data_IF_100001022540
#
_entry.id   IF_100001022540
#
_cell.length_a   1.000
_cell.length_b   1.000
_cell.length_c   1.000
_cell.angle_alpha   90.00
_cell.angle_beta   90.00
_cell.angle_gamma   90.00
#
_symmetry.space_group_name_H-M   'P 1'
#
loop_
_entity.id
_entity.type
_entity.pdbx_description
1 polymer ?
#
# COMPACT_ATOMS: atom_id res chain seq x y z
N UNK A 1 21.38 -32.80 2.81
CA UNK A 1 21.71 -32.82 1.36
C UNK A 1 21.14 -31.53 0.79
N UNK A 2 21.80 -31.04 0.30
CA UNK A 2 21.91 -29.38 -0.27
C UNK A 2 21.01 -29.12 -1.37
N UNK A 3 19.93 -29.67 -0.82
CA UNK A 3 18.29 -28.98 -1.66
C UNK A 3 18.12 -27.74 -2.34
N UNK A 4 19.16 -26.51 -1.83
CA UNK A 4 19.38 -25.35 -2.83
C UNK A 4 20.11 -25.49 -3.79
N UNK A 5 21.08 -26.36 -4.24
CA UNK A 5 21.53 -26.03 -5.12
C UNK A 5 20.23 -27.01 -6.58
N UNK A 6 19.93 -27.37 -6.13
CA UNK A 6 18.85 -28.57 -6.93
C UNK A 6 18.27 -27.76 -8.44
N UNK A 7 18.81 -27.96 -9.56
CA UNK A 7 18.06 -27.12 -10.80
C UNK A 7 16.48 -27.15 -11.04
N UNK A 8 16.00 -26.23 -10.65
CA UNK A 8 14.53 -25.57 -11.06
C UNK A 8 13.97 -25.40 -12.19
N UNK A 9 12.80 -25.94 -13.02
CA UNK A 9 12.51 -25.51 -13.89
C UNK A 9 11.09 -24.88 -13.65
N UNK A 10 10.90 -23.56 -13.64
CA UNK A 10 9.80 -23.48 -13.29
C UNK A 10 8.34 -23.23 -14.72
N UNK A 11 9.29 -22.61 -14.84
CA UNK A 11 8.66 -23.21 -16.66
C UNK A 11 9.46 -23.19 -18.18
N UNK A 12 9.13 -23.29 -19.26
CA UNK A 12 9.90 -23.91 -19.72
C UNK A 12 11.19 -22.45 -20.42
N UNK A 13 12.78 -23.36 -20.40
CA UNK A 13 13.40 -22.33 -20.75
C UNK A 13 13.73 -21.62 -19.70
N UNK A 14 13.28 -21.51 -18.14
CA UNK A 14 14.13 -21.13 -17.14
C UNK A 14 15.08 -21.90 -16.53
N UNK A 15 16.39 -21.48 -16.70
CA UNK A 15 17.39 -22.52 -16.08
C UNK A 15 17.69 -21.52 -14.46
N UNK A 16 17.05 -22.27 -13.43
CA UNK A 16 17.10 -21.52 -11.99
C UNK A 16 17.62 -22.37 -10.87
N UNK A 17 17.81 -22.24 -9.63
CA UNK A 17 18.32 -23.20 -9.01
C UNK A 17 16.89 -22.94 -7.39
N UNK A 18 16.45 -23.45 -6.90
CA UNK A 18 15.72 -23.94 -5.37
C UNK A 18 16.10 -22.51 -4.66
N UNK A 19 17.66 -22.54 -4.26
CA UNK A 19 18.13 -21.06 -3.96
C UNK A 19 17.53 -20.02 -4.38
N UNK A 20 17.89 -19.67 -5.43
CA UNK A 20 17.87 -18.59 -6.24
C UNK A 20 16.16 -17.82 -6.04
N UNK A 21 15.44 -19.14 -6.32
CA UNK A 21 14.01 -18.82 -6.85
C UNK A 21 13.71 -18.81 -5.25
N UNK A 22 13.90 -18.84 -3.77
CA UNK A 22 13.81 -19.35 -2.89
C UNK A 22 13.91 -17.54 -2.04
N UNK A 23 15.26 -17.34 -2.52
CA UNK A 23 15.93 -15.98 -1.98
C UNK A 23 15.42 -14.98 -2.82
N UNK A 24 14.86 -14.77 -4.14
CA UNK A 24 14.14 -13.42 -4.52
C UNK A 24 12.92 -13.87 -4.31
N UNK A 25 11.71 -14.69 -3.80
CA UNK A 25 10.90 -14.72 -2.77
C UNK A 25 10.71 -13.86 -1.47
N UNK A 26 12.00 -14.24 -0.79
CA UNK A 26 12.05 -13.45 0.38
C UNK A 26 12.14 -12.49 0.22
N UNK A 27 13.50 -11.73 -0.69
CA UNK A 27 13.06 -10.98 -1.20
C UNK A 27 12.05 -9.88 -1.38
N UNK A 28 11.32 -10.43 -2.32
CA UNK A 28 10.18 -9.98 -2.81
C UNK A 28 9.11 -9.76 -1.42
N UNK A 29 9.18 -10.70 -0.93
CA UNK A 29 8.00 -10.76 0.65
C UNK A 29 8.39 -9.91 1.64
N UNK A 30 9.77 -9.65 2.03
CA UNK A 30 10.75 -8.62 2.75
C UNK A 30 10.39 -7.28 2.16
N UNK A 31 10.00 -6.98 1.29
CA UNK A 31 10.16 -5.62 0.62
C UNK A 31 8.97 -5.18 0.28
N UNK A 32 7.76 -5.82 0.11
CA UNK A 32 6.41 -5.77 -0.65
C UNK A 32 5.49 -5.98 0.43
N UNK A 33 5.73 -6.97 1.24
CA UNK A 33 4.60 -7.79 1.89
C UNK A 33 3.63 -6.46 2.92
N UNK A 34 2.45 -5.88 2.46
CA UNK A 34 1.76 -5.08 3.13
C UNK A 34 2.06 -3.75 2.90
N UNK A 35 3.17 -3.26 1.84
CA UNK A 35 3.64 -1.90 1.76
C UNK A 35 3.07 -1.74 0.41
N UNK A 36 2.56 -2.27 -0.97
CA UNK A 36 2.26 -2.12 -1.51
C UNK A 36 0.94 -2.70 -2.11
N UNK A 37 0.44 -1.74 -3.01
CA UNK A 37 -1.44 -2.39 -3.43
C UNK A 37 -1.03 -3.33 -4.27
N UNK A 38 -2.45 -4.06 -4.67
CA UNK A 38 -2.13 -4.96 -5.51
C UNK A 38 -1.96 -5.04 -7.09
N UNK A 39 -2.39 -3.50 -7.24
CA UNK A 39 -1.10 -3.73 -8.16
C UNK A 39 -0.05 -3.23 -8.68
N UNK A 40 0.52 -2.85 -7.49
CA UNK A 40 2.10 -2.13 -6.86
C UNK A 40 2.81 -3.68 -6.76
N UNK A 41 1.91 -4.91 -6.33
CA UNK A 41 2.15 -6.11 -5.71
C UNK A 41 2.44 -7.29 -7.22
N UNK A 42 1.83 -7.23 -8.22
CA UNK A 42 1.75 -7.74 -9.58
C UNK A 42 3.42 -6.75 -10.16
N UNK A 43 3.37 -5.43 -9.88
CA UNK A 43 4.33 -4.83 -10.86
C UNK A 43 5.75 -5.33 -10.35
N UNK A 44 5.75 -5.56 -8.85
CA UNK A 44 6.75 -6.31 -7.96
C UNK A 44 6.99 -7.24 -8.15
N UNK A 45 6.57 -8.60 -8.22
CA UNK A 45 6.12 -9.85 -8.63
C UNK A 45 7.55 -10.17 -10.37
N UNK A 46 6.72 -9.18 -11.08
CA UNK A 46 7.88 -8.99 -12.31
C UNK A 46 8.73 -8.61 -12.48
N UNK A 47 9.08 -7.53 -11.61
CA UNK A 47 10.49 -6.74 -11.15
C UNK A 47 11.17 -8.05 -10.76
N UNK A 48 10.92 -8.64 -9.74
CA UNK A 48 11.71 -9.66 -9.06
C UNK A 48 12.27 -10.86 -9.82
N UNK A 49 10.84 -11.29 -10.85
CA UNK A 49 11.39 -12.31 -11.74
C UNK A 49 12.28 -11.71 -12.61
N UNK A 50 11.91 -10.54 -13.20
CA UNK A 50 13.49 -10.06 -13.98
C UNK A 50 14.80 -10.25 -13.37
N UNK A 51 14.72 -9.23 -11.80
CA UNK A 51 15.60 -9.04 -11.04
C UNK A 51 16.87 -10.75 -10.20
N UNK A 52 15.74 -11.16 -10.46
CA UNK A 52 15.95 -12.87 -9.33
C UNK A 52 17.70 -13.52 -10.05
N UNK A 53 18.06 -13.28 -10.82
CA UNK A 53 19.78 -14.09 -11.15
C UNK A 53 20.35 -13.22 -10.23
N UNK A 54 21.10 -14.23 -9.88
CA UNK A 54 22.37 -13.83 -8.79
C UNK A 54 21.60 -13.99 -7.23
N UNK A 55 20.40 -14.07 -6.93
CA UNK A 55 19.95 -14.14 -5.46
C UNK A 55 20.37 -15.20 -4.95
N UNK A 56 21.51 -15.40 -3.39
CA UNK A 56 21.74 -16.03 -3.24
C UNK A 56 21.49 -16.56 -2.11
N UNK A 57 21.13 -17.48 -1.18
CA UNK A 57 21.37 -18.27 0.18
C UNK A 57 22.60 -18.40 0.96
N UNK A 58 22.93 -17.94 2.02
CA UNK A 58 24.43 -17.85 2.50
C UNK A 58 23.97 -18.48 4.23
N UNK A 59 24.42 -19.56 5.04
CA UNK A 59 24.85 -20.24 6.07
C UNK A 59 25.52 -19.29 7.57
N UNK A 60 25.78 -18.55 6.79
CA UNK A 60 26.59 -17.36 7.92
C UNK A 60 26.09 -15.70 7.62
N UNK A 61 25.90 -15.20 8.46
CA UNK A 61 26.67 -13.85 8.80
C UNK A 61 27.59 -13.34 8.38
N UNK A 62 27.70 -12.21 7.27
CA UNK A 62 28.85 -11.70 6.81
C UNK A 62 28.75 -10.34 6.38
N UNK A 63 27.43 -9.65 7.21
CA UNK A 63 26.86 -8.32 7.13
C UNK A 63 26.33 -7.37 5.97
N UNK A 64 25.99 -8.44 5.46
CA UNK A 64 25.60 -7.74 4.14
C UNK A 64 24.19 -8.52 3.84
N UNK A 65 24.00 -9.82 4.98
CA UNK A 65 22.68 -10.12 5.44
C UNK A 65 21.50 -9.64 5.50
N UNK A 66 20.40 -9.34 4.31
CA UNK A 66 19.53 -7.83 5.09
C UNK A 66 17.83 -8.96 5.34
N UNK A 67 17.92 -9.97 5.02
CA UNK A 67 16.63 -11.03 5.71
C UNK A 67 17.28 -12.69 6.31
N UNK A 68 16.49 -13.00 7.41
CA UNK A 68 17.31 -14.11 7.29
C UNK A 68 15.81 -14.96 8.01
N UNK A 69 15.96 -16.70 7.92
CA UNK A 69 14.99 -17.44 8.28
C UNK A 69 15.29 -18.50 8.77
N UNK A 70 14.58 -19.19 8.99
CA UNK A 70 15.17 -20.39 9.65
C UNK A 70 14.78 -21.93 9.81
N UNK A 71 15.52 -22.75 8.92
CA UNK A 71 14.80 -24.02 8.11
C UNK A 71 13.71 -25.03 9.68
N UNK A 72 13.83 -24.99 11.01
CA UNK A 72 14.01 -25.47 12.31
C UNK A 72 12.84 -24.50 12.35
N UNK A 73 12.26 -23.51 12.38
CA UNK A 73 11.25 -22.82 12.88
C UNK A 73 10.33 -22.69 11.41
N UNK A 74 9.26 -22.94 11.70
CA UNK A 74 7.46 -22.07 10.79
C UNK A 74 7.49 -20.89 10.60
N UNK A 75 8.69 -19.62 10.94
CA UNK A 75 8.33 -18.41 10.71
C UNK A 75 8.65 -17.74 9.93
N UNK A 76 7.89 -16.83 9.34
CA UNK A 76 8.11 -16.07 8.17
C UNK A 76 9.87 -15.31 8.46
N UNK A 77 10.24 -15.13 7.05
CA UNK A 77 11.45 -14.48 7.07
C UNK A 77 11.74 -13.36 7.67
N UNK A 78 12.64 -12.87 8.72
CA UNK A 78 13.26 -11.51 9.52
C UNK A 78 13.80 -10.76 8.69
N UNK A 79 14.18 -9.68 9.00
CA UNK A 79 15.56 -8.80 8.98
C UNK A 79 15.90 -9.13 9.87
N UNK A 80 17.42 -9.52 9.24
CA UNK A 80 18.66 -10.07 9.91
C UNK A 80 19.51 -8.93 10.51
N UNK A 81 19.95 -9.55 11.65
CA UNK A 81 20.67 -8.88 12.86
C UNK A 81 21.64 -9.05 13.36
N UNK A 82 22.64 -8.13 13.52
CA UNK A 82 24.40 -8.94 13.58
C UNK A 82 24.64 -9.05 14.88
N UNK A 83 23.55 -8.81 16.17
CA UNK A 83 23.29 -10.06 17.31
C UNK A 83 22.53 -11.21 16.77
N UNK A 84 21.73 -11.89 15.98
CA UNK A 84 21.52 -13.01 15.48
C UNK A 84 22.24 -14.11 16.57
N UNK A 85 21.91 -14.83 17.28
CA UNK A 85 22.43 -16.53 17.51
C UNK A 85 23.11 -17.54 16.13
N UNK A 86 23.63 -17.49 15.58
CA UNK A 86 23.92 -18.17 14.08
C UNK A 86 23.97 -19.78 14.62
N UNK A 87 23.20 -20.41 13.95
CA UNK A 87 22.48 -21.72 14.30
C UNK A 87 22.85 -22.66 12.84
N UNK A 88 22.89 -24.20 13.13
CA UNK A 88 22.50 -24.59 11.65
C UNK A 88 21.72 -24.65 10.33
N UNK A 89 20.55 -24.21 10.93
CA UNK A 89 19.24 -23.86 10.40
C UNK A 89 19.21 -22.73 9.89
N UNK A 90 19.78 -21.37 10.48
CA UNK A 90 19.85 -20.57 9.98
C UNK A 90 20.16 -20.03 8.62
N UNK A 91 19.35 -19.02 7.81
CA UNK A 91 20.03 -18.76 6.32
C UNK A 91 19.62 -17.02 6.31
N UNK A 92 20.84 -16.68 5.59
CA UNK A 92 20.64 -15.31 5.34
C UNK A 92 20.38 -14.82 3.39
N UNK A 93 19.99 -13.64 2.98
CA UNK A 93 19.62 -13.80 2.05
C UNK A 93 20.03 -12.21 2.13
N UNK A 94 20.92 -11.74 0.77
CA UNK A 94 21.82 -10.84 0.64
C UNK A 94 20.79 -10.03 -0.77
N UNK A 95 20.90 -8.75 -0.77
CA UNK A 95 20.24 -7.77 -1.95
C UNK A 95 20.81 -7.18 -2.40
N UNK A 96 22.47 -7.11 -2.23
CA UNK A 96 23.01 -6.37 -3.44
C UNK A 96 22.77 -6.21 -4.35
N UNK A 97 22.62 -6.98 -5.03
CA UNK A 97 22.97 -7.45 -6.22
C UNK A 97 21.52 -6.63 -6.96
N UNK A 98 20.47 -7.23 -6.52
CA UNK A 98 19.31 -6.96 -6.80
C UNK A 98 19.25 -5.14 -6.53
N UNK A 99 19.42 -5.04 -5.49
CA UNK A 99 19.87 -3.34 -5.46
C UNK A 99 20.35 -2.21 -6.47
N UNK A 100 21.44 -3.02 -6.51
CA UNK A 100 22.36 -2.31 -8.03
C UNK A 100 21.13 -2.58 -9.26
N UNK A 101 20.79 -3.71 -9.82
CA UNK A 101 20.01 -3.55 -10.65
C UNK A 101 18.43 -2.85 -10.87
N UNK A 102 18.19 -2.68 -9.84
CA UNK A 102 16.69 -1.50 -9.73
C UNK A 102 17.23 -0.35 -9.95
N UNK A 103 18.58 -0.06 -9.01
CA UNK A 103 19.13 1.61 -9.52
C UNK A 103 19.46 1.62 -10.92
N UNK A 104 19.92 0.39 -11.75
CA UNK A 104 20.32 0.69 -13.56
C UNK A 104 18.78 0.96 -13.90
N UNK A 105 17.75 -0.17 -13.57
CA UNK A 105 16.59 -0.02 -14.36
C UNK A 105 15.80 1.37 -13.66
N UNK A 106 16.16 2.27 -12.65
CA UNK A 106 15.60 3.18 -12.54
C UNK A 106 16.27 4.43 -13.02
N UNK A 107 17.57 4.51 -13.81
CA UNK A 107 18.04 5.44 -14.56
C UNK A 107 17.46 5.53 -16.31
N UNK A 108 16.46 3.95 -16.69
CA UNK A 108 16.17 4.07 -17.96
C UNK A 108 14.71 4.54 -17.76
N UNK A 109 13.93 4.06 -16.22
CA UNK A 109 12.47 4.18 -16.25
C UNK A 109 12.31 6.09 -16.12
N UNK A 110 13.52 6.80 -15.72
CA UNK A 110 13.63 8.36 -15.26
C UNK A 110 13.70 8.77 -16.34
N UNK A 111 14.05 7.82 -17.99
CA UNK A 111 13.91 8.44 -19.33
C UNK A 111 12.77 8.88 -20.06
N UNK A 112 11.85 8.01 -19.40
CA UNK A 112 10.82 7.27 -19.78
C UNK A 112 10.62 5.86 -20.52
N UNK A 113 11.87 5.34 -20.29
CA UNK A 113 12.08 4.28 -21.04
C UNK A 113 11.69 2.87 -20.11
N UNK A 114 10.90 1.66 -20.54
CA UNK A 114 10.54 0.13 -20.34
C UNK A 114 11.52 -0.33 -21.21
N UNK A 115 12.73 -1.27 -20.61
CA UNK A 115 13.44 -2.10 -21.05
C UNK A 115 12.65 -3.23 -21.63
N UNK A 116 13.24 -3.60 -22.97
CA UNK A 116 12.85 -5.13 -23.83
C UNK A 116 12.66 -6.29 -22.79
N UNK A 117 13.99 -6.52 -21.95
CA UNK A 117 13.74 -7.78 -21.06
C UNK A 117 13.07 -7.77 -20.27
N UNK A 118 12.37 -6.75 -19.62
CA UNK A 118 10.78 -6.81 -18.33
C UNK A 118 9.82 -7.23 -19.15
N UNK A 119 9.50 -8.63 -18.83
CA UNK A 119 8.42 -9.01 -19.15
C UNK A 119 7.04 -9.06 -18.44
N UNK A 120 6.11 -8.45 -18.78
CA UNK A 120 4.94 -8.01 -18.31
C UNK A 120 3.78 -9.05 -18.61
N UNK A 121 4.21 -10.20 -19.26
CA UNK A 121 2.98 -11.24 -19.62
C UNK A 121 1.93 -10.51 -20.42
N UNK A 122 2.03 -9.76 -21.33
CA UNK A 122 0.92 -9.15 -22.18
C UNK A 122 -0.12 -8.09 -21.01
N UNK A 123 0.54 -7.67 -19.65
CA UNK A 123 -0.05 -6.44 -18.83
C UNK A 123 0.62 -5.14 -19.67
N UNK A 124 -0.08 -4.27 -19.55
CA UNK A 124 0.18 -3.05 -19.79
C UNK A 124 0.73 -2.08 -18.50
N UNK A 125 1.86 -1.56 -18.20
CA UNK A 125 1.93 -0.51 -17.34
C UNK A 125 2.51 1.02 -18.31
N UNK A 126 1.82 2.00 -17.35
CA UNK A 126 2.24 3.00 -17.49
C UNK A 126 4.55 3.32 -16.96
N UNK A 127 5.04 4.07 -17.65
CA UNK A 127 5.99 3.64 -16.74
C UNK A 127 6.67 4.58 -15.95
N UNK A 128 5.85 5.51 -15.13
CA UNK A 128 5.54 6.44 -14.42
C UNK A 128 5.04 5.09 -13.05
N UNK A 129 4.17 4.41 -13.07
CA UNK A 129 3.51 3.66 -12.01
C UNK A 129 4.84 2.02 -12.23
N UNK A 130 5.69 1.93 -13.21
CA UNK A 130 6.98 1.14 -12.99
C UNK A 130 7.91 1.65 -12.56
N UNK A 131 7.79 2.73 -12.33
CA UNK A 131 9.23 3.64 -11.81
C UNK A 131 8.77 3.88 -10.45
N UNK A 132 7.76 3.71 -9.91
CA UNK A 132 7.40 4.07 -8.39
C UNK A 132 7.41 2.72 -7.64
N UNK A 133 7.25 2.02 -8.44
CA UNK A 133 7.33 0.55 -7.16
C UNK A 133 8.82 0.32 -7.62
N UNK A 134 9.34 0.20 -8.49
CA UNK A 134 11.32 -0.01 -8.55
C UNK A 134 11.74 1.00 -7.91
N UNK A 135 10.99 2.45 -7.76
CA UNK A 135 12.12 3.08 -6.31
C UNK A 135 11.68 2.67 -4.76
N UNK A 136 10.43 2.35 -4.66
CA UNK A 136 9.62 1.66 -3.54
C UNK A 136 10.78 0.63 -3.13
N UNK A 137 11.20 -0.36 -3.69
CA UNK A 137 11.72 -1.71 -3.89
C UNK A 137 13.43 -1.73 -3.69
N UNK A 138 13.76 -0.07 -4.39
CA UNK A 138 14.81 0.06 -4.44
C UNK A 138 15.47 0.82 -3.04
N UNK A 139 14.60 1.29 -2.11
CA UNK A 139 14.37 1.85 -1.18
C UNK A 139 14.72 0.81 0.13
N UNK A 140 13.60 -0.23 -0.04
CA UNK A 140 13.69 -1.13 0.50
C UNK A 140 14.90 -2.17 1.29
N UNK A 141 15.46 -2.20 0.14
CA UNK A 141 16.26 -2.72 0.34
C UNK A 141 18.23 -2.11 0.25
N UNK A 142 17.80 -2.08 1.51
CA UNK A 142 19.34 -1.08 2.17
C UNK A 142 19.58 -1.62 3.18
N UNK A 143 20.98 -1.77 3.67
CA UNK A 143 21.35 -2.11 4.91
C UNK A 143 21.77 -0.37 5.57
N UNK A 144 21.84 -0.21 6.71
CA UNK A 144 20.68 -1.03 7.57
C UNK A 144 19.61 -0.62 7.65
N UNK A 145 18.87 -1.80 7.27
CA UNK A 145 17.11 -1.70 6.73
C UNK A 145 16.31 -0.27 7.37
N UNK A 146 15.53 0.17 6.78
CA UNK A 146 14.72 1.00 7.37
C UNK A 146 14.08 0.61 8.35
N UNK A 147 14.70 1.74 9.58
CA UNK A 147 13.99 1.09 10.67
C UNK A 147 12.24 2.31 10.37
N UNK A 148 11.57 1.69 11.62
CA UNK A 148 9.75 1.94 11.52
C UNK A 148 10.28 3.59 11.80
N UNK A 149 9.62 4.44 11.05
CA UNK A 149 10.06 5.77 11.73
C UNK A 149 8.78 6.31 12.90
N UNK A 150 8.45 5.74 13.11
CA UNK A 150 7.01 5.88 14.30
C UNK A 150 7.21 4.04 15.08
N UNK A 151 7.58 4.69 16.54
CA UNK A 151 7.35 2.89 16.95
C UNK A 151 5.71 2.66 17.23
N UNK A 152 5.25 1.34 17.17
CA UNK A 152 4.02 0.98 17.70
C UNK A 152 3.70 0.94 19.48
N UNK A 153 2.59 1.44 19.37
CA UNK A 153 2.25 0.92 20.95
C UNK A 153 1.31 -0.03 21.06
N UNK A 154 1.42 -0.91 22.19
CA UNK A 154 0.13 -1.70 22.46
C UNK A 154 -0.64 -0.97 23.18
N UNK A 155 -2.22 -0.78 23.05
CA UNK A 155 -3.25 0.15 23.24
C UNK A 155 -4.22 -0.88 22.89
N UNK A 156 -5.12 -0.95 23.93
CA UNK A 156 -6.88 -1.72 23.56
C UNK A 156 -7.26 -0.29 23.83
N UNK A 157 -8.27 -0.10 22.94
CA UNK A 157 -8.89 1.06 21.67
C UNK A 157 -10.34 0.32 21.14
N UNK A 158 -11.23 1.03 21.56
CA UNK A 158 -12.58 0.44 20.75
C UNK A 158 -12.71 2.04 19.40
N UNK A 159 -12.97 1.29 18.59
CA UNK A 159 -12.96 1.82 17.26
C UNK A 159 -14.12 1.22 16.67
N UNK A 160 -15.50 2.28 16.12
CA UNK A 160 -16.01 1.80 15.27
C UNK A 160 -15.49 2.28 14.08
N UNK A 161 -16.32 1.14 13.44
CA UNK A 161 -15.71 0.81 12.01
C UNK A 161 -16.51 0.98 10.36
N UNK A 162 -16.27 1.17 9.68
CA UNK A 162 -17.15 1.35 8.35
C UNK A 162 -16.64 0.61 7.09
N UNK A 163 -16.76 -0.22 6.80
CA UNK A 163 -16.03 -0.82 5.62
C UNK A 163 -17.12 -0.77 3.98
N UNK A 164 -15.85 0.09 3.65
CA UNK A 164 -16.10 0.39 1.98
C UNK A 164 -16.59 1.83 1.97
N UNK A 165 -16.76 2.61 1.05
CA UNK A 165 -16.69 3.51 0.35
C UNK A 165 -17.97 3.89 0.58
N UNK A 166 -19.17 3.65 0.68
CA UNK A 166 -20.34 3.96 0.74
C UNK A 166 -20.57 3.94 1.72
N UNK A 167 -20.70 2.80 2.78
CA UNK A 167 -20.63 3.09 4.41
C UNK A 167 -19.67 3.75 4.98
N UNK A 168 -18.90 4.33 4.38
CA UNK A 168 -18.09 5.86 4.93
C UNK A 168 -18.26 7.26 4.51
N UNK A 169 -19.06 6.67 3.20
CA UNK A 169 -19.67 8.29 2.91
C UNK A 169 -20.97 8.69 3.53
N UNK A 170 -21.82 7.84 4.01
CA UNK A 170 -22.56 8.16 5.05
C UNK A 170 -22.61 8.27 6.36
N UNK A 171 -21.00 8.45 6.85
CA UNK A 171 -20.45 8.84 8.11
C UNK A 171 -20.07 10.10 7.84
N UNK A 172 -19.57 10.90 6.73
CA UNK A 172 -19.00 12.02 6.15
C UNK A 172 -19.89 13.04 6.65
N UNK A 173 -19.71 14.32 6.56
CA UNK A 173 -20.38 15.71 7.04
C UNK A 173 -21.16 15.74 6.16
N UNK A 174 -21.27 15.34 5.12
CA UNK A 174 -21.78 15.34 3.61
C UNK A 174 -23.14 14.34 3.34
N UNK A 175 -23.42 12.61 4.12
CA UNK A 175 -24.19 12.09 4.40
C UNK A 175 -25.41 12.95 5.12
N UNK A 176 -26.34 12.74 3.86
CA UNK A 176 -27.59 12.45 4.87
C UNK A 176 -27.92 11.03 5.51
N UNK A 177 -28.17 11.23 6.36
CA UNK A 177 -27.76 10.09 7.85
C UNK A 177 -29.13 8.98 7.76
N UNK A 178 -29.00 8.16 6.92
CA UNK A 178 -29.90 7.14 6.37
C UNK A 178 -29.49 6.13 7.66
N UNK A 179 -30.30 5.75 7.98
CA UNK A 179 -30.30 4.91 9.23
C UNK A 179 -29.25 4.47 9.74
N UNK A 180 -28.28 4.89 10.77
CA UNK A 180 -27.39 4.39 11.47
C UNK A 180 -27.58 3.08 11.90
N UNK A 181 -27.10 2.37 10.58
CA UNK A 181 -26.56 0.83 11.54
C UNK A 181 -25.28 0.62 12.39
N UNK A 182 -25.99 -0.26 13.30
CA UNK A 182 -24.92 -0.15 14.50
C UNK A 182 -23.21 -0.36 13.61
N UNK A 183 -22.56 0.56 14.04
CA UNK A 183 -21.29 0.23 13.68
C UNK A 183 -20.53 -0.58 14.60
N UNK A 184 -19.90 -1.50 13.20
CA UNK A 184 -18.96 -3.26 14.02
C UNK A 184 -17.85 -2.36 15.21
N UNK A 185 -17.88 -2.24 16.23
CA UNK A 185 -16.55 -1.91 17.02
C UNK A 185 -15.69 -3.37 17.32
N UNK A 186 -14.12 -3.01 16.75
CA UNK A 186 -13.35 -3.52 16.89
C UNK A 186 -12.44 -2.98 18.07
N UNK A 187 -11.69 -3.88 18.59
CA UNK A 187 -10.57 -3.75 19.27
C UNK A 187 -9.01 -3.12 19.09
N UNK A 188 -8.76 -2.75 18.44
CA UNK A 188 -6.87 -2.13 18.52
C UNK A 188 -6.01 -2.89 19.22
N UNK A 189 -5.00 -3.92 19.19
CA UNK A 189 -4.00 -4.28 19.82
C UNK A 189 -2.55 -3.46 19.87
N UNK A 190 -2.58 -2.54 18.82
CA UNK A 190 -1.42 -1.85 18.52
C UNK A 190 -1.91 -0.87 17.62
N UNK A 191 -1.21 0.56 17.74
CA UNK A 191 -1.60 1.54 17.09
C UNK A 191 0.24 2.32 16.67
N UNK A 192 0.11 2.92 15.38
CA UNK A 192 1.37 3.66 14.95
C UNK A 192 1.15 4.96 14.59
N UNK A 193 1.54 5.90 13.95
CA UNK A 193 1.15 7.61 13.17
C UNK A 193 0.31 7.04 12.14
N UNK A 194 1.11 5.61 11.22
CA UNK A 194 0.37 5.58 9.71
C UNK A 194 0.01 4.05 9.70
N UNK A 195 -0.73 3.68 10.96
CA UNK A 195 -1.42 2.37 10.47
C UNK A 195 -1.75 2.04 12.56
N UNK A 196 -2.70 1.03 12.08
CA UNK A 196 -2.76 0.13 13.54
C UNK A 196 -3.41 -1.43 12.51
N UNK A 197 -3.22 -2.33 14.26
CA UNK A 197 -3.78 -3.89 13.89
C UNK A 197 -5.04 -3.89 14.30
N UNK A 198 -6.13 -5.08 14.09
CA UNK A 198 -7.18 -5.56 15.06
C UNK A 198 -7.25 -6.72 14.69
N UNK A 199 -7.70 -7.33 15.60
CA UNK A 199 -7.94 -8.76 15.42
C UNK A 199 -9.42 -9.15 15.69
N UNK A 200 -9.62 -10.26 15.05
CA UNK A 200 -11.22 -10.39 14.73
C UNK A 200 -11.59 -11.48 14.87
N UNK A 201 -12.65 -12.36 15.82
CA UNK A 201 -13.16 -13.60 14.78
C UNK A 201 -13.50 -13.53 13.39
N UNK A 202 -13.28 -14.65 12.95
CA UNK A 202 -13.26 -14.52 11.12
C UNK A 202 -14.93 -14.12 10.67
N UNK A 203 -15.77 -14.83 11.28
CA UNK A 203 -17.28 -14.72 11.27
C UNK A 203 -17.77 -13.14 11.08
N UNK A 204 -17.01 -12.46 11.94
CA UNK A 204 -17.04 -10.85 11.94
C UNK A 204 -16.28 -9.97 11.01
N UNK A 205 -15.06 -10.74 9.79
CA UNK A 205 -14.72 -10.18 8.77
C UNK A 205 -15.30 -10.49 7.36
N UNK A 206 -16.73 -10.38 7.86
CA UNK A 206 -17.66 -10.48 6.29
C UNK A 206 -16.55 -9.61 5.20
N UNK A 207 -16.45 -9.62 4.09
CA UNK A 207 -16.28 -8.46 3.20
C UNK A 207 -14.84 -8.18 3.28
N UNK A 208 -14.08 -8.51 4.19
CA UNK A 208 -12.68 -7.82 4.45
C UNK A 208 -12.09 -8.29 3.62
N UNK A 209 -11.17 -7.63 2.80
CA UNK A 209 -9.86 -8.07 2.02
C UNK A 209 -8.63 -7.52 2.01
N UNK A 210 -7.59 -8.02 1.19
CA UNK A 210 -6.27 -6.92 1.05
C UNK A 210 -7.03 -5.67 0.27
N UNK A 211 -6.56 -4.52 0.11
CA UNK A 211 -7.29 -3.24 -0.49
C UNK A 211 -8.62 -3.10 -0.54
N UNK A 212 -9.07 -3.65 0.55
CA UNK A 212 -10.30 -2.78 1.77
C UNK A 212 -10.28 -1.55 1.87
N UNK A 213 -11.02 -0.86 1.86
CA UNK A 213 -11.36 0.48 2.46
C UNK A 213 -11.93 0.38 3.18
N UNK A 214 -11.49 1.26 4.74
CA UNK A 214 -12.52 1.05 5.87
C UNK A 214 -12.15 2.27 6.58
N UNK A 215 -13.10 3.04 6.94
CA UNK A 215 -13.28 3.91 7.84
C UNK A 215 -13.09 3.50 9.25
N UNK A 216 -12.72 4.44 10.27
CA UNK A 216 -12.07 4.10 11.81
C UNK A 216 -12.40 5.53 12.17
N UNK A 217 -13.67 5.13 13.82
CA UNK A 217 -13.56 6.00 14.48
C UNK A 217 -13.37 5.76 15.74
N UNK A 218 -12.04 5.80 16.71
CA UNK A 218 -11.72 5.82 17.90
C UNK A 218 -13.36 6.71 18.83
N UNK A 219 -12.87 5.71 19.77
CA UNK A 219 -14.01 6.35 21.06
C UNK A 219 -13.18 7.44 21.71
N UNK A 220 -14.36 8.16 21.94
CA UNK A 220 -14.33 9.76 22.02
C UNK A 220 -13.78 10.89 21.16
N UNK A 221 -13.38 10.27 19.84
CA UNK A 221 -13.30 11.35 18.62
C UNK A 221 -14.32 11.36 17.84
N UNK A 222 -14.66 12.83 17.20
CA UNK A 222 -16.01 13.26 16.85
C UNK A 222 -15.97 13.22 15.16
N UNK A 223 -15.04 12.65 14.62
CA UNK A 223 -14.59 12.20 13.14
C UNK A 223 -13.92 11.21 13.14
N UNK A 224 -14.40 10.66 11.54
CA UNK A 224 -13.97 9.62 10.97
C UNK A 224 -12.30 9.67 9.91
N UNK A 225 -11.98 8.72 10.00
CA UNK A 225 -10.49 8.77 9.56
C UNK A 225 -10.79 7.85 8.30
N UNK A 226 -10.09 7.54 7.61
CA UNK A 226 -9.39 6.60 6.41
C UNK A 226 -8.32 5.30 6.30
N UNK A 227 -8.51 4.37 6.26
CA UNK A 227 -7.44 3.32 6.15
C UNK A 227 -7.60 2.32 5.36
N UNK A 228 -6.78 1.32 4.74
CA UNK A 228 -6.84 0.46 3.54
C UNK A 228 -5.74 -1.05 4.36
N UNK A 229 -6.56 -1.97 4.30
CA UNK A 229 -5.96 -3.05 4.58
C UNK A 229 -5.14 -3.57 3.56
N UNK A 230 -3.74 -3.71 4.46
CA UNK A 230 -2.61 -3.91 3.54
C UNK A 230 -2.42 -5.24 3.77
N UNK A 231 -2.58 -6.20 5.36
CA UNK A 231 -2.05 -7.21 5.45
C UNK A 231 -3.74 -7.64 6.05
N UNK A 232 -3.53 -9.51 5.39
CA UNK A 232 -4.34 -10.60 6.37
C UNK A 232 -3.10 -11.31 6.88
N UNK A 233 -3.83 -12.32 8.03
CA UNK A 233 -3.52 -13.33 8.37
C UNK A 233 -4.45 -14.40 9.52
N UNK A 234 -4.21 -15.45 9.16
CA UNK A 234 -5.11 -16.45 10.33
C UNK A 234 -4.24 -16.30 11.28
N UNK A 235 -4.74 -16.81 12.58
CA UNK A 235 -3.72 -17.35 13.72
C UNK A 235 -4.26 -18.90 13.70
N UNK A 236 -3.88 -20.17 14.59
CA UNK A 236 -4.28 -20.99 15.10
C UNK A 236 -6.03 -21.56 15.56
N UNK A 237 -6.16 -20.46 16.26
CA UNK A 237 -7.49 -20.28 16.63
C UNK A 237 -8.24 -19.49 16.15
N UNK A 238 -8.60 -19.12 14.40
CA UNK A 238 -8.97 -19.14 13.40
C UNK A 238 -9.58 -17.49 13.97
N UNK A 239 -8.75 -16.87 14.08
CA UNK A 239 -8.88 -15.28 14.28
C UNK A 239 -8.39 -14.44 12.89
N UNK A 240 -9.12 -13.46 12.46
CA UNK A 240 -8.35 -12.62 11.80
C UNK A 240 -7.24 -11.90 12.19
N UNK A 241 -6.01 -11.81 12.06
CA UNK A 241 -5.07 -10.39 12.18
C UNK A 241 -5.52 -9.42 10.33
N UNK A 242 -5.81 -8.23 11.54
CA UNK A 242 -5.98 -7.22 10.04
C UNK A 242 -5.15 -5.96 10.48
N UNK A 243 -3.76 -5.94 9.20
CA UNK A 243 -3.32 -4.68 9.47
C UNK A 243 -3.61 -3.58 8.44
N UNK A 244 -4.16 -2.20 9.20
CA UNK A 244 -4.56 -1.61 8.25
C UNK A 244 -3.27 -0.08 8.12
N UNK A 245 -3.40 -0.07 6.80
CA UNK A 245 -2.53 1.49 6.60
C UNK A 245 -3.53 2.95 6.84
N UNK A 246 -2.91 3.33 7.78
CA UNK A 246 -3.76 5.20 7.69
C UNK A 246 -3.66 5.91 6.47
N UNK A 247 -4.29 5.88 6.09
CA UNK A 247 -4.29 7.31 4.57
C UNK A 247 -5.00 8.67 5.52
N UNK A 248 -5.65 8.81 5.92
CA UNK A 248 -5.70 9.97 7.11
C UNK A 248 -6.54 10.01 8.38
N UNK A 249 -6.18 10.44 9.35
CA UNK A 249 -6.88 10.30 10.95
C UNK A 249 -8.72 11.32 10.27
N UNK A 250 -8.56 12.02 9.60
CA UNK A 250 -10.13 12.59 9.17
C UNK A 250 -9.90 12.60 7.78
N UNK A 251 -11.62 12.49 7.63
CA UNK A 251 -12.28 12.66 6.07
C UNK A 251 -13.25 13.71 6.34
N UNK A 252 -13.47 14.22 4.85
CA UNK A 252 -14.76 15.22 4.94
C UNK A 252 -15.05 15.18 3.69
N UNK A 253 -16.41 15.15 3.70
CA UNK A 253 -16.96 14.82 2.52
C UNK A 253 -17.07 16.21 1.62
N UNK A 254 -17.23 16.25 0.23
CA UNK A 254 -17.05 17.00 -0.27
C UNK A 254 -17.67 16.76 -2.18
N UNK A 255 -18.33 17.80 -2.10
CA UNK A 255 -18.98 17.48 -3.89
C UNK A 255 -17.70 17.97 -4.70
N UNK A 256 -17.45 17.50 -5.87
CA UNK A 256 -17.24 17.30 -6.37
C UNK A 256 -17.60 17.61 -8.11
N UNK A 257 -17.51 18.94 -8.96
CA UNK A 257 -18.22 18.93 -10.27
C UNK A 257 -17.22 18.90 -11.18
N UNK A 258 -17.29 18.73 -12.24
CA UNK A 258 -16.45 19.09 -13.90
C UNK A 258 -16.72 20.35 -13.75
N UNK A 259 -15.17 20.47 -13.94
CA UNK A 259 -14.72 22.12 -14.38
C UNK A 259 -15.22 22.85 -15.75
N UNK A 260 -14.89 21.53 -16.58
CA UNK A 260 -15.87 21.85 -17.89
C UNK A 260 -16.64 22.07 -18.01
N UNK A 261 -17.61 21.11 -17.66
CA UNK A 261 -18.76 20.61 -18.08
C UNK A 261 -19.58 20.85 -16.69
N UNK A 262 -20.05 21.43 -15.70
CA UNK A 262 -20.69 21.14 -14.64
C UNK A 262 -21.99 20.43 -14.60
N UNK A 263 -22.78 21.11 -15.65
CA UNK A 263 -23.93 20.47 -15.63
C UNK A 263 -24.44 19.38 -16.23
N UNK A 264 -23.52 18.77 -17.21
CA UNK A 264 -23.77 17.90 -17.45
C UNK A 264 -23.30 16.32 -16.91
N UNK A 265 -22.31 16.43 -15.70
CA UNK A 265 -21.68 15.90 -15.51
C UNK A 265 -22.27 15.34 -13.89
N UNK A 266 -23.15 16.40 -13.62
CA UNK A 266 -24.20 16.80 -11.81
C UNK A 266 -23.14 16.25 -10.94
N UNK A 267 -23.19 16.12 -10.07
CA UNK A 267 -22.51 16.48 -8.91
C UNK A 267 -22.47 15.11 -8.43
N UNK A 268 -21.07 14.83 -8.00
CA UNK A 268 -20.77 13.98 -7.53
C UNK A 268 -19.56 13.81 -6.28
N UNK A 269 -20.20 12.93 -5.28
CA UNK A 269 -19.39 13.30 -3.55
C UNK A 269 -18.21 12.35 -3.63
N UNK A 270 -17.28 12.82 -3.10
CA UNK A 270 -16.00 12.21 -2.60
C UNK A 270 -15.74 12.58 -1.73
N UNK A 271 -14.70 12.26 -0.79
CA UNK A 271 -14.11 12.43 0.20
C UNK A 271 -12.71 12.92 0.44
N UNK A 272 -12.68 14.11 0.81
CA UNK A 272 -11.35 14.62 1.11
C UNK A 272 -10.66 14.09 2.18
N UNK A 273 -9.10 13.94 2.15
CA UNK A 273 -8.30 13.17 3.07
C UNK A 273 -7.58 14.45 3.25
N UNK A 274 -7.68 15.02 4.70
CA UNK A 274 -7.73 15.49 5.82
C UNK A 274 -5.73 15.32 6.35
N UNK A 275 -4.52 15.60 5.77
CA UNK A 275 -2.93 14.94 5.95
C UNK A 275 -2.49 17.19 6.48
N UNK A 276 -2.92 16.83 7.70
CA UNK A 276 -2.64 18.13 8.27
C UNK A 276 -1.01 18.68 8.11
N UNK A 277 0.05 17.68 8.05
CA UNK A 277 1.41 18.38 7.87
C UNK A 277 1.97 17.95 6.40
N UNK A 278 0.85 17.99 5.13
CA UNK A 278 1.22 17.92 4.11
C UNK A 278 1.13 19.47 3.14
N UNK A 279 2.44 19.76 2.79
CA UNK A 279 2.33 21.12 2.25
C UNK A 279 2.34 20.93 0.98
N UNK A 280 2.50 19.92 -0.22
CA UNK A 280 2.39 19.91 -1.17
C UNK A 280 1.52 20.29 -2.59
N UNK A 281 0.20 21.05 -1.74
CA UNK A 281 -0.65 21.63 -2.58
C UNK A 281 -1.45 20.61 -3.48
N UNK A 282 -1.49 19.45 -3.02
CA UNK A 282 -1.94 18.07 -3.22
C UNK A 282 -3.59 17.74 -2.76
N UNK A 283 -4.28 17.51 -3.19
CA UNK A 283 -5.75 16.94 -2.80
C UNK A 283 -5.83 15.42 -2.88
N UNK A 284 -5.38 14.77 -1.97
CA UNK A 284 -6.29 13.45 -2.09
C UNK A 284 -7.39 13.41 -1.44
N UNK A 285 -8.42 12.48 -2.49
CA UNK A 285 -9.47 12.02 -2.93
C UNK A 285 -9.39 10.60 -2.60
N UNK A 286 -10.23 10.52 -1.44
CA UNK A 286 -11.31 9.00 -2.31
C UNK A 286 -12.65 9.02 -2.85
N UNK A 287 -13.13 8.43 -4.12
CA UNK A 287 -13.66 8.35 -4.74
C UNK A 287 -14.93 7.35 -5.41
N UNK A 288 -15.92 7.37 -5.37
CA UNK A 288 -16.25 6.38 -6.15
C UNK A 288 -15.61 5.20 -7.03
N UNK A 289 -14.92 4.04 -6.98
CA UNK A 289 -14.34 3.11 -8.26
C UNK A 289 -14.79 3.96 -9.71
N UNK A 290 -13.87 3.95 -10.48
CA UNK A 290 -14.10 4.32 -11.94
C UNK A 290 -14.35 5.47 -11.90
N UNK A 291 -14.51 6.46 -10.96
CA UNK A 291 -14.62 7.55 -10.94
C UNK A 291 -13.77 8.62 -11.27
N UNK A 292 -12.30 8.41 -11.20
CA UNK A 292 -11.11 8.88 -11.72
C UNK A 292 -10.91 9.12 -13.13
N UNK A 293 -10.65 9.96 -13.29
CA UNK A 293 -9.82 10.37 -15.26
C UNK A 293 -9.15 11.56 -15.08
N UNK A 294 -8.43 11.04 -15.98
CA UNK A 294 -6.83 11.59 -16.09
C UNK A 294 -6.56 13.16 -16.28
N UNK A 295 -7.75 13.07 -17.52
CA UNK A 295 -7.84 14.34 -17.86
C UNK A 295 -8.89 15.50 -17.80
N UNK A 296 -9.64 15.00 -16.53
CA UNK A 296 -11.02 15.60 -16.10
C UNK A 296 -10.36 16.57 -14.80
N UNK A 297 -10.54 17.83 -14.82
CA UNK A 297 -10.23 18.90 -13.63
C UNK A 297 -11.62 18.76 -13.28
N UNK A 298 -11.52 19.14 -12.01
CA UNK A 298 -12.59 18.51 -10.85
C UNK A 298 -12.83 20.35 -10.30
N UNK A 299 -13.97 20.76 -9.60
CA UNK A 299 -14.29 22.42 -8.63
C UNK A 299 -14.46 21.12 -7.81
N UNK A 300 -14.22 21.68 -6.67
CA UNK A 300 -14.60 21.11 -5.23
C UNK A 300 -14.66 22.30 -4.07
N UNK A 301 -15.34 22.61 -3.18
CA UNK A 301 -15.57 23.36 -1.93
C UNK A 301 -15.76 22.48 -0.75
N UNK A 302 -14.58 23.14 -0.07
CA UNK A 302 -14.31 22.94 1.20
C UNK A 302 -14.07 23.77 1.95
N UNK A 303 -14.94 23.82 3.20
CA UNK A 303 -15.08 24.98 4.12
C UNK A 303 -15.95 26.17 2.87
N UNK A 304 -15.07 27.49 3.68
CA UNK A 304 -15.52 28.52 2.66
C UNK A 304 -15.24 28.82 1.56
N UNK A 305 -14.14 27.95 0.88
CA UNK A 305 -13.32 28.06 -0.35
C UNK A 305 -13.45 27.27 -1.38
N UNK A 306 -13.09 27.81 -2.77
CA UNK A 306 -13.11 26.72 -3.84
C UNK A 306 -11.90 26.82 -4.44
N UNK A 307 -11.82 25.43 -5.13
CA UNK A 307 -10.70 24.80 -5.25
C UNK A 307 -10.84 24.00 -6.95
N UNK A 308 -9.81 24.74 -7.78
CA UNK A 308 -9.63 23.90 -8.91
C UNK A 308 -8.51 23.02 -8.93
N UNK A 309 -8.85 21.77 -8.74
CA UNK A 309 -8.48 20.41 -8.98
C UNK A 309 -8.15 19.92 -10.28
N UNK A 310 -7.04 19.79 -10.63
CA UNK A 310 -5.72 19.42 -11.53
C UNK A 310 -5.58 18.11 -11.39
N UNK A 311 -5.82 16.58 -12.43
CA UNK A 311 -5.45 15.45 -12.06
C UNK A 311 -4.18 15.14 -11.88
N UNK A 312 -3.56 14.41 -11.19
CA UNK A 312 -2.24 14.22 -10.71
C UNK A 312 -2.21 12.49 -11.00
N UNK A 313 -2.41 11.83 -11.03
CA UNK A 313 -2.73 10.18 -10.65
C UNK A 313 -3.83 9.13 -10.35
N UNK A 314 -4.54 8.22 -10.60
CA UNK A 314 -4.78 7.84 -9.76
C UNK A 314 -3.63 6.62 -9.07
N UNK A 315 -3.55 6.89 -7.74
CA UNK A 315 -2.78 6.56 -6.71
C UNK A 315 -3.07 4.39 -6.61
N UNK A 316 -4.10 4.28 -6.24
CA UNK A 316 -4.78 2.62 -5.86
C UNK A 316 -6.43 2.76 -6.85
N UNK A 317 -7.01 1.96 -6.71
CA UNK A 317 -8.03 1.17 -7.71
C UNK A 317 -8.22 0.02 -6.20
N UNK A 318 -9.39 0.41 -5.65
CA UNK A 318 -10.31 -1.17 -4.96
C UNK A 318 -11.09 -1.33 -5.23
N UNK A 319 -11.83 -2.50 -4.67
CA UNK A 319 -13.13 -3.04 -5.21
C UNK A 319 -14.64 -2.10 -5.45
N UNK A 320 -14.73 -0.73 -4.47
CA UNK A 320 -15.74 0.16 -4.35
C UNK A 320 -14.75 1.54 -4.34
N UNK A 321 -13.79 1.67 -4.47
CA UNK A 321 -13.21 3.22 -4.13
C UNK A 321 -11.94 3.24 -5.25
N UNK A 322 -11.76 4.20 -5.59
CA UNK A 322 -10.28 4.99 -6.14
C UNK A 322 -9.98 6.26 -5.25
N UNK A 323 -8.50 6.02 -5.05
CA UNK A 323 -7.92 7.31 -4.41
C UNK A 323 -7.30 7.54 -5.43
N UNK A 324 -6.92 9.13 -5.36
CA UNK A 324 -6.40 9.61 -6.06
C UNK A 324 -5.96 11.00 -5.90
N UNK A 325 -5.30 11.75 -6.50
CA UNK A 325 -3.85 12.91 -6.32
C UNK A 325 -4.40 13.77 -6.95
N UNK A 326 -4.96 14.96 -6.94
CA UNK A 326 -4.77 16.31 -7.79
C UNK A 326 -3.93 17.53 -7.25
N UNK A 327 -3.35 17.89 -8.19
CA UNK A 327 -2.96 19.33 -7.61
C UNK A 327 -4.37 20.46 -7.44
N UNK A 328 -4.46 21.41 -5.91
CA UNK A 328 -5.65 21.70 -5.58
C UNK A 328 -4.83 23.39 -5.75
N UNK A 329 -5.58 23.95 -6.41
CA UNK A 329 -5.16 25.89 -6.75
C UNK A 329 -6.28 26.07 -6.00
N UNK A 330 -6.43 27.06 -5.11
CA UNK A 330 -7.66 27.86 -4.57
C UNK A 330 -7.79 28.84 -5.53
N UNK A 331 -9.02 28.82 -6.15
CA UNK A 331 -9.66 30.02 -6.96
C UNK A 331 -9.95 31.72 -6.29
N UNK A 332 -9.63 32.51 -6.19
CA UNK A 332 -10.04 33.28 -5.93
C UNK A 332 -11.64 33.89 -6.04
N UNK A 333 -12.22 33.57 -4.95
CA UNK A 333 -13.76 34.48 -5.26
C UNK A 333 -13.76 35.11 -6.05
N UNK A 334 -13.97 35.27 -7.36
CA UNK A 334 -14.54 36.36 -8.26
C UNK A 334 -15.46 37.53 -7.72
N UNK A 335 -14.95 38.75 -7.32
CA UNK A 335 -15.33 39.75 -7.18
C UNK A 335 -16.26 39.99 -8.48
N UNK A 336 -17.10 39.35 -7.96
CA UNK A 336 -18.31 40.20 -9.58
C UNK A 336 -18.55 41.49 -9.39
N UNK A 337 -17.76 42.36 -9.71
CA UNK A 337 -18.28 44.07 -10.21
C UNK A 337 -19.42 43.99 -11.36
#
# INVERSE_FOLDING_TARGET
HDCLETPLTLYAGTNTTVAQSFATLVLWYGSSAGNLSPLQEHIAERLFAALGSGAAISRSYDGAGLFAFDLAQPTPPMRATAGATVHPALRFVAADGQRQRLADLLKNLDKGILPEGLNFYGAKYEVEQVREVAQRLWQSLTLPPPTRRTPRRKIKVNLKVANGFSKMLERSDVGLSFGAEESEVWEIEDISATGFRSVIPMGRANGIRIASLLGSQPDGVSHWGAGVVRRLSRDLDGNLHIGIELLSPRIVGVPLLDYANPDESGVQIGMYLNRPNDNSGEAWLLMKQDAFVANRSLKMELGDKEYLLLPLALVEQGEDYDLARYRMMEQDAGSED
#
